data_IF_585323162413
#
_entry.id   IF_585323162413
#
_cell.length_a   1.000
_cell.length_b   1.000
_cell.length_c   1.000
_cell.angle_alpha   90.00
_cell.angle_beta   90.00
_cell.angle_gamma   90.00
#
_symmetry.space_group_name_H-M   'P 1'
#
loop_
_entity.id
_entity.type
_entity.pdbx_description
1 polymer ?
#
# COMPACT_ATOMS: atom_id res chain seq x y z
N UNK A 1 -9.64 0.81 7.29
CA UNK A 1 -9.40 2.13 6.68
C UNK A 1 -9.29 3.31 8.32
N UNK A 2 -7.94 3.70 8.09
CA UNK A 2 -8.17 4.75 9.07
C UNK A 2 -8.53 6.11 8.57
N UNK A 3 -9.38 7.09 9.19
CA UNK A 3 -9.76 8.73 8.65
C UNK A 3 -9.09 9.47 9.69
N UNK A 4 -8.34 10.61 9.08
CA UNK A 4 -8.09 11.27 10.34
C UNK A 4 -6.49 12.46 10.12
N UNK A 5 -6.64 13.35 10.78
CA UNK A 5 -5.32 14.34 10.53
C UNK A 5 -4.37 13.37 11.75
N UNK A 6 -2.69 13.12 11.54
CA UNK A 6 -1.90 12.37 11.33
C UNK A 6 -2.28 10.87 12.03
N UNK A 7 -3.22 10.57 11.22
CA UNK A 7 -3.62 9.40 11.48
C UNK A 7 -2.55 7.89 10.99
N UNK A 8 -2.19 6.99 11.40
CA UNK A 8 -1.65 5.73 11.08
C UNK A 8 -2.63 4.43 10.76
N UNK A 9 -2.41 3.81 9.69
CA UNK A 9 -2.96 2.45 9.53
C UNK A 9 -1.62 1.59 9.71
N UNK A 10 -1.96 0.19 10.80
CA UNK A 10 -1.05 -0.61 10.43
C UNK A 10 -1.74 -2.18 10.54
N UNK A 11 -1.60 -3.01 9.53
CA UNK A 11 -1.51 -4.59 9.55
C UNK A 11 -0.31 -4.67 9.25
N UNK A 12 -0.74 -6.29 9.97
CA UNK A 12 0.36 -6.95 10.43
C UNK A 12 0.14 -8.58 9.95
N UNK A 13 0.54 -9.56 9.12
CA UNK A 13 0.43 -10.76 8.95
C UNK A 13 -0.12 -10.76 7.55
N UNK A 14 -0.42 -11.88 7.04
CA UNK A 14 -0.03 -12.21 5.19
C UNK A 14 -2.00 -11.91 4.94
N UNK A 15 -1.26 -11.31 3.56
CA UNK A 15 -2.38 -11.26 2.90
C UNK A 15 -3.62 -9.83 3.45
N UNK A 16 -3.00 -8.95 4.45
CA UNK A 16 -3.32 -8.01 4.50
C UNK A 16 -3.71 -6.43 3.99
N UNK A 17 -4.63 -5.70 3.95
CA UNK A 17 -4.82 -4.51 3.22
C UNK A 17 -5.11 -3.00 4.15
N UNK A 18 -3.70 -2.29 3.99
CA UNK A 18 -4.04 -1.23 4.69
C UNK A 18 -4.44 0.16 4.18
N UNK A 19 -5.32 0.80 4.84
CA UNK A 19 -5.51 2.26 4.04
C UNK A 19 -6.18 3.40 5.01
N UNK A 20 -5.23 4.90 4.33
CA UNK A 20 -5.51 5.71 4.76
C UNK A 20 -6.34 6.89 4.05
N UNK A 21 -7.54 7.00 4.50
CA UNK A 21 -8.10 8.33 3.63
C UNK A 21 -8.21 9.68 3.89
N UNK A 22 -7.10 10.04 5.26
CA UNK A 22 -7.08 11.45 5.47
C UNK A 22 -5.85 12.01 5.29
N UNK A 23 -5.72 13.42 5.51
CA UNK A 23 -4.36 13.89 4.98
C UNK A 23 -3.16 13.77 5.34
N UNK A 24 -2.19 13.95 5.15
CA UNK A 24 -0.86 13.75 6.05
C UNK A 24 -0.79 12.44 6.94
N UNK A 25 -1.08 11.33 6.64
CA UNK A 25 -0.90 10.24 7.15
C UNK A 25 -0.29 9.27 6.69
N UNK A 26 -0.22 8.20 7.27
CA UNK A 26 0.31 7.13 6.76
C UNK A 26 -0.17 5.34 6.82
N UNK A 27 -0.08 4.74 5.61
CA UNK A 27 -0.71 3.37 5.61
C UNK A 27 1.01 2.42 5.16
N UNK A 28 0.86 1.57 6.07
CA UNK A 28 1.63 0.43 7.00
C UNK A 28 1.10 -0.57 6.47
N UNK A 29 1.89 -1.42 5.83
CA UNK A 29 1.89 -2.99 5.80
C UNK A 29 2.64 -3.89 5.49
N UNK A 30 3.12 -5.08 6.57
CA UNK A 30 4.48 -5.61 6.45
C UNK A 30 4.29 -7.06 7.08
N UNK A 31 2.82 -7.33 6.00
CA UNK A 31 2.85 -9.03 5.54
C UNK A 31 2.85 -9.51 4.07
N UNK A 32 2.94 -11.00 4.58
CA UNK A 32 3.33 -11.53 3.12
C UNK A 32 2.04 -11.39 2.47
N UNK A 33 2.35 -10.29 0.56
CA UNK A 33 1.53 -10.39 0.09
C UNK A 33 0.55 -9.57 0.67
N UNK A 34 1.10 -8.39 1.25
CA UNK A 34 0.23 -7.08 1.88
C UNK A 34 0.18 -6.28 0.49
N UNK A 35 -0.68 -5.25 0.59
CA UNK A 35 -1.19 -4.05 0.09
C UNK A 35 -1.24 -2.49 1.03
N UNK A 36 -1.01 -1.56 0.63
CA UNK A 36 -1.53 -0.56 0.60
C UNK A 36 -1.94 0.79 -0.17
N UNK A 37 -2.60 1.31 0.71
CA UNK A 37 -3.61 2.88 -0.38
C UNK A 37 -3.48 3.45 0.72
N UNK A 38 -3.45 5.22 0.12
CA UNK A 38 -2.92 6.36 1.18
C UNK A 38 -3.72 7.23 -0.13
N UNK A 39 -4.65 8.32 0.32
CA UNK A 39 -5.23 9.73 -0.44
C UNK A 39 -3.66 10.88 -0.64
N UNK A 40 -4.13 11.43 -1.29
CA UNK A 40 -2.73 12.69 -2.30
C UNK A 40 -2.25 13.42 -0.62
N UNK A 41 -0.40 13.09 -0.49
CA UNK A 41 0.03 14.01 0.69
C UNK A 41 0.12 12.67 1.86
N UNK A 42 -0.99 11.58 1.57
CA UNK A 42 -0.41 10.58 2.75
C UNK A 42 0.28 9.67 2.18
N UNK A 43 0.99 8.90 2.93
CA UNK A 43 2.10 8.20 2.73
C UNK A 43 1.93 6.47 2.64
N UNK A 44 2.59 5.76 1.96
CA UNK A 44 2.60 4.41 2.33
C UNK A 44 4.04 3.79 2.78
N UNK A 45 3.97 2.96 2.91
CA UNK A 45 5.16 1.56 4.08
C UNK A 45 4.88 0.66 3.03
N UNK A 46 5.70 0.09 3.05
CA UNK A 46 5.55 -2.00 2.33
C UNK A 46 6.63 -2.06 2.71
N UNK A 47 6.24 -3.50 2.90
CA UNK A 47 7.33 -4.58 3.41
C UNK A 47 7.39 -5.95 2.06
N UNK A 48 8.71 -6.00 1.51
CA UNK A 48 8.48 -8.02 0.62
C UNK A 48 9.06 -8.91 1.49
N UNK A 49 8.53 -9.71 1.19
CA UNK A 49 8.96 -11.02 1.74
C UNK A 49 9.52 -12.13 0.80
N UNK A 50 10.18 -13.25 1.16
CA UNK A 50 10.22 -14.49 0.29
C UNK A 50 9.51 -15.06 1.11
N UNK A 51 9.70 -17.03 0.62
CA UNK A 51 8.32 -17.81 0.96
C UNK A 51 8.87 -18.10 2.08
N UNK A 52 10.01 -17.93 2.43
CA UNK A 52 10.78 -18.23 3.54
C UNK A 52 9.93 -17.64 4.76
N UNK A 53 9.87 -16.36 4.42
CA UNK A 53 9.44 -15.69 5.22
C UNK A 53 10.06 -14.45 6.20
N UNK A 54 11.34 -14.24 5.16
CA UNK A 54 12.35 -13.44 5.79
C UNK A 54 11.73 -12.00 4.71
N UNK A 55 12.42 -11.39 5.26
CA UNK A 55 12.24 -9.86 5.09
C UNK A 55 12.93 -9.02 4.30
N UNK A 56 12.81 -9.09 2.84
CA UNK A 56 13.81 -8.71 2.04
C UNK A 56 13.72 -7.41 1.21
N UNK A 57 12.73 -6.44 1.58
CA UNK A 57 12.69 -5.26 1.28
C UNK A 57 11.44 -4.35 2.07
N UNK A 58 12.31 -3.52 2.49
CA UNK A 58 11.25 -2.21 2.58
C UNK A 58 11.20 -0.72 2.02
N UNK A 59 10.10 -0.23 1.32
CA UNK A 59 9.93 1.04 0.93
C UNK A 59 8.91 1.94 1.16
N UNK A 60 9.06 3.49 1.29
CA UNK A 60 8.14 4.23 1.74
C UNK A 60 7.71 5.13 0.89
N UNK A 61 7.01 5.48 0.54
CA UNK A 61 6.56 6.80 -0.73
C UNK A 61 5.56 7.29 -0.47
N UNK A 62 5.02 8.53 -0.78
CA UNK A 62 4.23 9.68 -0.45
C UNK A 62 2.85 9.45 -1.54
N UNK A 63 1.80 9.25 -1.45
CA UNK A 63 0.85 9.26 -2.74
C UNK A 63 0.59 10.77 -3.52
N UNK A 64 0.86 10.42 -4.71
CA UNK A 64 0.94 11.81 -5.43
C UNK A 64 2.50 12.56 -5.73
N UNK A 65 3.43 11.81 -5.34
CA UNK A 65 4.43 12.12 -5.24
C UNK A 65 5.53 11.28 -5.47
N UNK A 66 5.84 11.34 -7.41
CA UNK A 66 7.01 10.66 -7.34
C UNK A 66 6.11 9.04 -8.30
N UNK A 67 6.81 7.47 -7.89
CA UNK A 67 6.20 6.45 -8.22
C UNK A 67 4.65 5.71 -7.71
N UNK A 68 4.25 6.88 -6.70
CA UNK A 68 2.89 6.26 -6.02
C UNK A 68 1.39 7.11 -6.50
N UNK A 69 0.66 6.70 -7.32
CA UNK A 69 -0.97 7.65 -7.66
C UNK A 69 -1.33 7.32 -6.25
N UNK A 70 -2.25 8.67 -5.87
CA UNK A 70 -3.14 8.82 -5.07
C UNK A 70 -4.14 7.43 -5.13
N UNK A 71 -4.84 6.94 -3.85
CA UNK A 71 -6.32 6.14 -4.21
C UNK A 71 -5.73 5.05 -4.77
N UNK A 72 -4.41 4.41 -5.35
CA UNK A 72 -4.96 2.78 -5.79
C UNK A 72 -3.99 2.23 -4.52
N UNK A 73 -3.88 0.77 -4.92
CA UNK A 73 -3.40 -0.45 -4.24
C UNK A 73 -2.06 -0.28 -4.73
N UNK A 74 -1.06 -0.74 -3.60
CA UNK A 74 0.31 -0.74 -3.96
C UNK A 74 0.93 -2.14 -3.29
N UNK A 75 1.76 -3.08 -4.15
CA UNK A 75 2.17 -4.08 -3.11
C UNK A 75 3.91 -3.64 -3.41
N UNK A 76 4.62 -4.57 -2.71
CA UNK A 76 6.26 -4.54 -3.31
C UNK A 76 6.45 -5.99 -3.96
N UNK A 77 7.28 -6.42 -5.06
CA UNK A 77 8.15 -7.35 -5.93
C UNK A 77 9.11 -7.61 -5.13
N UNK A 78 9.68 -8.59 -5.90
CA UNK A 78 11.01 -9.62 -5.67
C UNK A 78 12.18 -8.17 -5.67
N UNK A 79 11.74 -7.50 -6.38
CA UNK A 79 12.92 -6.71 -6.73
C UNK A 79 12.98 -5.12 -5.68
N UNK A 80 11.88 -4.93 -5.03
CA UNK A 80 11.37 -4.21 -3.78
C UNK A 80 10.97 -2.66 -4.62
N UNK A 81 10.23 -2.84 -6.27
CA UNK A 81 9.98 -2.02 -6.77
C UNK A 81 8.12 -1.99 -6.46
N UNK A 82 7.25 -0.41 -6.49
CA UNK A 82 6.18 -0.48 -6.01
C UNK A 82 5.01 -0.97 -7.54
N UNK A 83 4.26 -2.26 -7.03
CA UNK A 83 3.44 -2.63 -8.20
C UNK A 83 1.79 -2.46 -7.96
N UNK A 84 1.00 -1.56 -8.56
CA UNK A 84 0.15 -1.20 -8.48
C UNK A 84 -1.30 -2.20 -8.95
N UNK A 85 -1.97 -2.68 -7.87
CA UNK A 85 -2.99 -3.80 -8.35
C UNK A 85 -4.23 -2.41 -9.26
N UNK A 86 -4.41 -2.75 -10.16
CA UNK A 86 -5.70 -2.53 -10.88
C UNK A 86 -6.71 -3.42 -11.24
N UNK A 87 -7.91 -3.54 -9.85
CA UNK A 87 -9.08 -3.85 -10.01
C UNK A 87 -9.57 -3.47 -11.46
N UNK A 88 -9.66 -4.89 -12.33
CA UNK A 88 -10.37 -4.84 -13.21
C UNK A 88 -11.63 -4.35 -13.34
N UNK A 89 -11.78 -2.82 -13.89
CA UNK A 89 -13.04 -2.09 -14.25
C UNK A 89 -14.05 -3.47 -14.68
N UNK A 90 -14.74 -4.15 -14.66
CA UNK A 90 -16.28 -4.85 -14.57
C UNK A 90 -16.96 -3.87 -16.13
N UNK A 91 -16.25 -4.29 -17.57
CA UNK A 91 -17.10 -3.58 -18.46
C UNK A 91 -18.10 -4.51 -18.50
N UNK A 92 -19.16 -3.62 -18.02
CA UNK A 92 -20.72 -4.02 -18.45
C UNK A 92 -20.86 -4.19 -19.59
N UNK A 93 -21.28 -5.38 -20.13
CA UNK A 93 -21.78 -5.05 -21.51
C UNK A 93 -23.02 -4.78 -21.50
N UNK A 94 -23.65 -3.11 -22.37
CA UNK A 94 -24.88 -2.66 -22.72
C UNK A 94 -25.91 -3.35 -23.70
#
# INVERSE_FOLDING_TARGET
>A
TNTGYQSAATNTGDQSAAEVGGQHSIALAAGAESKARASEGSAIALCYRNDEGELIHIRAAIAGQGEIEPNKWYSLNESGEFVCEESAEEVEPA
#
